data_IF_609145526907
#
_entry.id   IF_609145526907
#
_cell.length_a   1.000
_cell.length_b   1.000
_cell.length_c   1.000
_cell.angle_alpha   90.00
_cell.angle_beta   90.00
_cell.angle_gamma   90.00
#
_symmetry.space_group_name_H-M   'P 1'
#
loop_
_entity.id
_entity.type
_entity.pdbx_description
1 polymer ?
#
# COMPACT_ATOMS: atom_id res chain seq x y z
N UNK A 1 8.34 -13.54 -15.90
CA UNK A 1 7.52 -12.71 -15.29
C UNK A 1 7.86 -13.75 -13.74
N UNK A 2 7.40 -15.01 -13.76
CA UNK A 2 7.61 -16.01 -12.16
C UNK A 2 8.52 -15.43 -11.50
N UNK A 3 9.97 -15.51 -12.02
CA UNK A 3 11.27 -14.72 -11.28
C UNK A 3 11.02 -13.67 -10.83
N UNK A 4 10.87 -12.71 -11.60
CA UNK A 4 10.68 -11.33 -11.38
C UNK A 4 9.62 -11.23 -10.24
N UNK A 5 8.17 -12.05 -9.90
CA UNK A 5 7.38 -12.10 -8.65
C UNK A 5 7.93 -12.62 -7.89
N UNK A 6 8.65 -13.29 -7.90
CA UNK A 6 9.26 -14.05 -6.74
C UNK A 6 8.62 -15.34 -6.87
N UNK A 7 8.27 -15.98 -7.68
CA UNK A 7 7.62 -17.11 -7.84
C UNK A 7 8.18 -18.53 -8.39
N UNK A 8 9.85 -18.69 -8.81
CA UNK A 8 10.62 -19.42 -9.64
C UNK A 8 10.21 -20.65 -8.66
N UNK A 9 9.88 -21.82 -9.45
CA UNK A 9 9.72 -22.78 -9.28
C UNK A 9 8.51 -23.08 -8.76
N UNK A 10 7.12 -22.42 -9.05
CA UNK A 10 6.18 -23.09 -8.42
C UNK A 10 5.53 -23.26 -9.49
N UNK A 11 4.34 -23.96 -9.78
CA UNK A 11 3.30 -23.98 -10.53
C UNK A 11 2.49 -23.01 -11.07
N UNK A 12 1.60 -22.55 -11.79
CA UNK A 12 0.50 -21.90 -12.00
C UNK A 12 -0.74 -22.49 -11.01
N UNK A 13 -1.02 -23.26 -10.82
CA UNK A 13 -1.95 -23.81 -9.94
C UNK A 13 -1.63 -23.74 -8.33
N UNK A 14 -0.32 -23.35 -8.24
CA UNK A 14 0.55 -23.50 -6.43
C UNK A 14 0.01 -22.49 -6.53
N UNK A 15 0.96 -21.10 -7.41
CA UNK A 15 0.68 -19.63 -7.43
C UNK A 15 -1.03 -19.16 -7.17
N UNK A 16 -1.97 -19.49 -7.59
CA UNK A 16 -2.86 -19.60 -8.02
C UNK A 16 -3.68 -19.70 -6.43
N UNK A 17 -3.31 -20.55 -5.84
CA UNK A 17 -4.12 -21.40 -4.62
C UNK A 17 -3.39 -20.36 -3.49
N UNK A 18 -1.84 -20.05 -4.02
CA UNK A 18 -1.57 -19.18 -2.76
C UNK A 18 -2.03 -17.77 -2.54
N UNK A 19 -2.49 -17.02 -3.64
CA UNK A 19 -2.76 -15.84 -3.65
C UNK A 19 -4.10 -15.85 -2.87
N UNK A 20 -4.92 -16.53 -3.79
CA UNK A 20 -6.36 -16.73 -2.91
C UNK A 20 -6.44 -17.02 -1.72
N UNK A 21 -5.25 -17.57 -1.03
CA UNK A 21 -5.68 -18.34 -0.05
C UNK A 21 -4.83 -17.02 1.05
N UNK A 22 -4.36 -15.93 0.78
CA UNK A 22 -3.66 -14.89 1.14
C UNK A 22 -4.36 -13.85 1.36
N UNK A 23 -5.32 -13.57 0.65
CA UNK A 23 -5.97 -12.46 -0.36
C UNK A 23 -7.43 -13.01 0.80
N UNK A 24 -7.80 -14.09 1.10
CA UNK A 24 -9.14 -14.48 1.87
C UNK A 24 -8.59 -14.48 3.50
N UNK A 25 -7.11 -14.76 3.64
CA UNK A 25 -7.06 -14.62 4.98
C UNK A 25 -6.63 -13.18 5.59
N UNK A 26 -5.93 -12.50 4.68
CA UNK A 26 -6.17 -11.03 4.80
C UNK A 26 -7.07 -9.82 5.28
N UNK A 27 -8.49 -10.75 4.53
CA UNK A 27 -9.72 -10.10 4.47
C UNK A 27 -10.48 -10.37 5.44
N UNK A 28 -9.72 -11.61 6.28
CA UNK A 28 -10.63 -11.44 7.51
C UNK A 28 -10.14 -11.32 9.11
N UNK A 29 -8.92 -10.74 8.68
CA UNK A 29 -7.86 -10.59 10.01
C UNK A 29 -8.49 -10.08 11.07
N UNK A 30 -9.36 -8.74 10.87
CA UNK A 30 -9.82 -7.47 11.59
C UNK A 30 -10.98 -7.35 11.05
N UNK A 31 -11.84 -6.96 11.99
CA UNK A 31 -13.16 -6.77 11.53
C UNK A 31 -13.24 -5.27 11.98
N UNK A 32 -12.33 -4.48 12.70
CA UNK A 32 -12.15 -2.49 12.49
C UNK A 32 -11.32 -3.02 11.42
N UNK A 33 -11.09 -2.94 10.60
CA UNK A 33 -9.95 -2.55 9.40
C UNK A 33 -11.00 -2.68 8.50
N UNK A 34 -11.14 -2.03 7.18
CA UNK A 34 -11.43 -2.45 6.04
C UNK A 34 -10.43 -2.48 5.13
N UNK A 35 -9.78 -3.90 4.40
CA UNK A 35 -8.99 -3.78 3.41
C UNK A 35 -9.74 -3.97 2.24
N UNK A 36 -9.86 -3.56 1.08
CA UNK A 36 -10.27 -4.24 0.30
C UNK A 36 -9.33 -3.97 -1.13
N UNK A 37 -9.20 -5.23 -1.51
CA UNK A 37 -8.41 -6.07 -2.54
C UNK A 37 -9.57 -6.14 -4.06
N UNK A 38 -9.56 -5.62 -4.65
CA UNK A 38 -10.40 -5.52 -6.28
C UNK A 38 -9.77 -5.61 -7.23
N UNK A 39 -10.18 -7.10 -8.25
CA UNK A 39 -9.55 -6.99 -9.48
C UNK A 39 -10.63 -6.75 -10.69
N UNK A 40 -10.06 -6.16 -11.41
CA UNK A 40 -11.30 -6.06 -12.72
C UNK A 40 -10.04 -6.90 -14.04
N UNK A 41 -11.45 -6.79 -14.98
CA UNK A 41 -11.00 -7.30 -16.54
C UNK A 41 -11.47 -6.81 -17.56
N UNK A 42 -11.51 -6.03 -17.81
CA UNK A 42 -12.16 -5.11 -18.73
C UNK A 42 -11.62 -5.57 -20.66
N UNK A 43 -12.51 -6.12 -21.05
CA UNK A 43 -12.03 -6.88 -22.26
C UNK A 43 -12.78 -5.88 -23.62
N UNK A 44 -12.46 -5.65 -24.78
CA UNK A 44 -12.59 -4.93 -25.70
C UNK A 44 -13.52 -6.16 -26.43
N UNK A 45 -15.21 -5.50 -26.55
CA UNK A 45 -16.42 -5.80 -27.38
C UNK A 45 -16.05 -6.64 -28.21
N UNK A 46 -16.19 -8.12 -28.33
CA UNK A 46 -15.55 -8.78 -29.68
C UNK A 46 -14.39 -9.16 -29.92
N UNK A 47 -13.41 -9.30 -28.73
CA UNK A 47 -12.15 -9.72 -28.67
C UNK A 47 -12.16 -11.11 -27.96
N UNK A 48 -11.69 -11.67 -28.79
CA UNK A 48 -11.51 -13.07 -28.06
C UNK A 48 -10.97 -13.87 -26.93
N UNK A 49 -11.26 -13.70 -25.94
CA UNK A 49 -10.32 -14.20 -24.34
C UNK A 49 -10.91 -15.21 -24.12
N UNK A 50 -9.98 -16.67 -23.74
CA UNK A 50 -9.80 -17.52 -23.50
C UNK A 50 -11.10 -18.19 -22.21
N UNK A 51 -11.98 -18.76 -22.26
CA UNK A 51 -12.93 -18.55 -20.84
C UNK A 51 -12.17 -19.33 -19.86
N UNK A 52 -11.06 -20.44 -20.53
CA UNK A 52 -10.26 -20.78 -19.15
C UNK A 52 -9.31 -19.62 -18.18
N UNK A 53 -8.89 -18.48 -19.16
CA UNK A 53 -8.80 -17.79 -18.31
C UNK A 53 -9.19 -16.60 -17.70
N UNK A 54 -10.60 -16.61 -17.94
CA UNK A 54 -11.62 -15.59 -17.76
C UNK A 54 -11.97 -16.94 -16.23
N UNK A 55 -12.38 -17.53 -15.96
CA UNK A 55 -12.85 -18.76 -15.04
C UNK A 55 -11.71 -18.80 -13.86
N UNK A 56 -10.81 -18.75 -14.37
CA UNK A 56 -9.52 -18.79 -13.39
C UNK A 56 -9.50 -17.43 -12.76
N UNK A 57 -9.48 -16.49 -12.91
CA UNK A 57 -9.50 -14.74 -12.58
C UNK A 57 -10.60 -14.74 -11.70
N UNK A 58 -11.85 -15.19 -12.47
CA UNK A 58 -13.22 -14.73 -11.72
C UNK A 58 -13.09 -16.12 -10.18
N UNK A 59 -12.41 -17.33 -10.38
CA UNK A 59 -12.45 -18.16 -9.08
C UNK A 59 -11.38 -17.92 -7.89
N UNK A 60 -9.97 -17.40 -8.65
CA UNK A 60 -9.23 -17.43 -8.14
C UNK A 60 -8.41 -16.06 -7.31
N UNK A 61 -8.67 -15.32 -8.29
CA UNK A 61 -8.71 -13.85 -7.49
C UNK A 61 -9.99 -13.02 -7.66
N UNK A 62 -11.22 -12.97 -7.75
CA UNK A 62 -12.26 -12.73 -7.22
C UNK A 62 -12.84 -11.33 -8.50
N UNK A 63 -11.97 -11.74 -9.68
CA UNK A 63 -12.08 -10.24 -10.48
C UNK A 63 -12.96 -10.15 -11.18
N UNK A 64 -13.66 -9.13 -11.37
CA UNK A 64 -14.68 -8.58 -12.37
C UNK A 64 -14.40 -8.51 -14.07
N UNK A 65 -14.80 -9.57 -14.17
CA UNK A 65 -14.22 -9.80 -16.12
C UNK A 65 -16.24 -9.47 -16.79
N UNK A 66 -15.44 -8.41 -17.75
CA UNK A 66 -16.54 -7.62 -18.40
C UNK A 66 -15.96 -7.16 -19.77
N UNK A 67 -16.88 -7.37 -20.91
CA UNK A 67 -16.89 -7.10 -22.18
C UNK A 67 -17.21 -5.85 -22.10
N UNK A 68 -16.60 -4.64 -22.73
CA UNK A 68 -16.69 -3.07 -22.92
C UNK A 68 -16.67 -2.63 -24.52
N UNK A 69 -17.58 -2.02 -24.81
CA UNK A 69 -17.03 -1.13 -26.24
C UNK A 69 -16.45 -0.33 -25.84
N UNK A 70 -15.01 -0.06 -26.36
CA UNK A 70 -14.09 0.52 -26.05
C UNK A 70 -13.93 2.08 -27.04
N UNK A 71 -14.72 1.82 -28.00
CA UNK A 71 -15.26 3.20 -29.08
C UNK A 71 -15.91 3.53 -28.40
N UNK A 72 -17.05 3.40 -26.78
CA UNK A 72 -17.60 4.28 -26.58
C UNK A 72 -17.26 5.24 -25.85
N UNK A 73 -17.54 6.87 -25.82
CA UNK A 73 -17.23 7.49 -25.04
C UNK A 73 -17.47 7.54 -23.89
N UNK A 74 -18.72 6.60 -23.24
CA UNK A 74 -18.80 6.49 -21.92
C UNK A 74 -17.88 5.54 -21.41
N UNK A 75 -17.41 4.69 -22.21
CA UNK A 75 -16.48 3.39 -21.74
C UNK A 75 -15.30 3.75 -20.86
N UNK A 76 -14.47 4.82 -20.55
CA UNK A 76 -13.81 5.26 -19.43
C UNK A 76 -14.28 5.45 -17.98
N UNK A 77 -15.93 6.35 -18.20
CA UNK A 77 -16.68 6.73 -16.76
C UNK A 77 -16.91 5.52 -16.49
N UNK A 78 -17.33 4.74 -17.10
CA UNK A 78 -17.48 2.83 -16.61
C UNK A 78 -16.58 2.16 -15.66
N UNK A 79 -15.18 2.36 -16.26
CA UNK A 79 -13.99 1.59 -15.23
C UNK A 79 -13.74 2.68 -14.16
N UNK A 80 -13.78 4.28 -14.27
CA UNK A 80 -13.64 5.19 -13.37
C UNK A 80 -14.98 4.87 -12.19
N UNK A 81 -15.72 4.59 -12.78
CA UNK A 81 -17.11 4.51 -11.28
C UNK A 81 -17.04 2.73 -10.83
N UNK A 82 -16.42 2.08 -11.52
CA UNK A 82 -15.71 0.92 -11.11
C UNK A 82 -14.75 0.94 -9.67
N UNK A 83 -13.86 1.41 -10.37
CA UNK A 83 -12.68 1.77 -9.20
C UNK A 83 -13.14 2.76 -8.29
N UNK A 84 -13.77 3.80 -8.58
CA UNK A 84 -14.10 4.90 -7.52
C UNK A 84 -15.00 3.94 -6.46
N UNK A 85 -16.16 2.99 -6.87
CA UNK A 85 -16.95 2.31 -6.23
C UNK A 85 -16.17 1.16 -5.44
N UNK A 86 -14.78 0.19 -5.45
CA UNK A 86 -14.06 -0.45 -4.75
C UNK A 86 -12.90 0.27 -3.77
N UNK A 87 -12.38 1.67 -4.21
CA UNK A 87 -12.04 2.83 -3.45
C UNK A 87 -13.12 3.57 -2.35
N UNK A 88 -14.18 3.31 -1.91
CA UNK A 88 -14.97 4.47 -1.28
C UNK A 88 -14.73 5.63 -1.49
N UNK A 89 -14.65 5.72 -3.21
CA UNK A 89 -14.35 7.25 -4.13
C UNK A 89 -12.89 7.66 -3.50
N UNK A 90 -12.16 7.03 -2.78
CA UNK A 90 -11.05 7.37 -2.30
C UNK A 90 -9.78 7.63 -3.98
N UNK A 91 -10.35 6.52 -5.19
CA UNK A 91 -9.59 6.81 -6.50
C UNK A 91 -10.82 6.91 -7.61
N UNK A 92 -11.06 8.15 -7.52
CA UNK A 92 -12.37 8.35 -8.68
C UNK A 92 -12.03 8.20 -10.09
N UNK A 93 -10.80 8.22 -10.38
CA UNK A 93 -10.65 8.44 -11.71
C UNK A 93 -9.31 8.05 -12.35
N UNK A 94 -8.82 6.71 -12.75
CA UNK A 94 -8.23 5.77 -13.03
C UNK A 94 -7.61 6.05 -15.00
N UNK A 95 -9.05 6.67 -15.97
CA UNK A 95 -8.58 6.60 -17.53
C UNK A 95 -9.41 7.72 -17.54
N UNK A 96 -8.50 8.59 -18.48
CA UNK A 96 -9.25 9.56 -19.20
C UNK A 96 -10.07 9.13 -20.50
N UNK A 97 -9.01 8.31 -21.77
CA UNK A 97 -9.74 7.82 -23.08
C UNK A 97 -9.02 6.42 -22.73
N UNK A 98 -9.57 5.82 -23.90
CA UNK A 98 -8.90 4.17 -24.17
C UNK A 98 -8.43 4.27 -25.39
N UNK A 99 -7.47 3.85 -25.81
CA UNK A 99 -6.85 4.27 -26.91
C UNK A 99 -7.22 3.12 -28.13
N UNK A 100 -7.67 3.44 -28.86
CA UNK A 100 -8.01 2.53 -30.13
C UNK A 100 -7.36 1.15 -30.45
N UNK A 101 -6.03 1.45 -29.95
CA UNK A 101 -5.23 -0.18 -30.08
C UNK A 101 -5.69 -1.15 -28.89
N UNK A 102 -6.29 -0.32 -27.50
CA UNK A 102 -6.38 -1.53 -26.73
C UNK A 102 -7.56 -2.25 -26.86
N UNK A 103 -6.87 -3.67 -26.23
CA UNK A 103 -7.92 -4.87 -26.54
C UNK A 103 -8.19 -5.53 -25.27
N UNK A 104 -7.87 -4.58 -23.87
CA UNK A 104 -7.58 -5.26 -22.54
C UNK A 104 -7.17 -4.35 -21.26
N UNK A 105 -8.09 -4.59 -20.63
CA UNK A 105 -7.51 -3.62 -19.28
C UNK A 105 -7.49 -4.27 -18.00
N UNK A 106 -6.12 -4.35 -17.32
CA UNK A 106 -6.05 -5.04 -16.16
C UNK A 106 -6.16 -4.16 -14.70
N UNK A 107 -7.15 -3.94 -14.55
CA UNK A 107 -7.07 -2.75 -12.94
C UNK A 107 -6.84 -4.05 -11.73
N UNK A 108 -6.71 -3.32 -10.79
CA UNK A 108 -6.18 -3.54 -9.36
C UNK A 108 -6.46 -2.33 -8.60
N UNK A 109 -6.76 -2.31 -7.60
CA UNK A 109 -7.71 -1.29 -6.86
C UNK A 109 -7.34 -1.72 -5.08
N UNK A 110 -6.31 -1.74 -4.70
CA UNK A 110 -6.40 -1.67 -3.13
C UNK A 110 -6.61 -0.31 -2.34
N UNK A 111 -7.64 -0.46 -1.40
CA UNK A 111 -7.62 0.19 -0.29
C UNK A 111 -7.70 -0.49 1.34
N UNK A 112 -7.11 1.11 1.80
CA UNK A 112 -6.89 0.32 3.61
C UNK A 112 -7.56 1.44 4.29
N UNK A 113 -8.37 1.25 5.44
CA UNK A 113 -8.63 2.22 6.18
C UNK A 113 -8.64 1.19 7.50
N UNK A 114 -7.90 1.37 8.29
CA UNK A 114 -7.62 1.23 9.39
C UNK A 114 -7.91 2.14 10.66
N UNK A 115 -8.47 2.01 11.82
CA UNK A 115 -8.41 2.88 13.32
C UNK A 115 -7.07 2.40 14.03
N UNK A 116 -6.61 3.79 14.52
CA UNK A 116 -5.34 3.26 15.77
C UNK A 116 -5.71 2.58 16.89
N UNK A 117 -5.22 1.90 17.18
CA UNK A 117 -5.20 1.20 18.91
C UNK A 117 -4.89 1.75 20.05
N UNK A 118 -4.41 3.36 19.57
CA UNK A 118 -3.71 4.31 20.16
C UNK A 118 -4.37 5.39 19.31
N UNK A 119 -5.65 6.29 19.41
CA UNK A 119 -5.91 7.19 18.74
C UNK A 119 -5.37 8.12 18.91
N UNK A 120 -4.68 9.30 18.13
CA UNK A 120 -4.53 11.06 18.83
C UNK A 120 -5.62 11.40 18.90
N UNK A 121 -5.22 12.74 19.90
CA UNK A 121 -6.61 13.29 20.24
C UNK A 121 -6.66 14.68 19.28
N UNK A 122 -7.29 15.29 19.05
CA UNK A 122 -7.76 15.82 17.76
C UNK A 122 -7.27 17.26 18.64
N UNK A 123 -7.67 17.56 19.86
CA UNK A 123 -6.93 18.50 20.92
C UNK A 123 -5.82 18.54 21.54
N UNK A 124 -4.68 17.53 20.68
CA UNK A 124 -3.23 17.51 20.80
C UNK A 124 -2.63 17.38 19.53
N UNK A 125 -3.66 17.88 18.51
CA UNK A 125 -3.15 18.16 17.32
C UNK A 125 -2.67 19.65 17.27
N UNK A 126 -1.46 20.18 16.74
CA UNK A 126 -0.67 20.93 17.05
C UNK A 126 -0.44 21.94 15.42
N UNK A 127 -0.34 23.01 14.87
CA UNK A 127 0.58 23.66 14.28
C UNK A 127 2.12 23.58 14.05
N UNK A 128 2.79 22.83 13.41
CA UNK A 128 4.14 22.39 13.67
C UNK A 128 4.93 22.70 12.12
N UNK A 129 6.38 22.77 12.34
CA UNK A 129 6.82 22.86 11.12
C UNK A 129 7.93 21.55 10.72
N UNK A 130 7.40 21.28 9.29
CA UNK A 130 7.79 20.52 9.03
C UNK A 130 9.25 20.53 7.68
N UNK A 131 10.34 20.02 7.94
CA UNK A 131 11.55 19.83 7.13
C UNK A 131 11.38 19.07 5.96
N UNK A 132 10.97 19.68 5.02
CA UNK A 132 11.12 19.11 3.66
C UNK A 132 12.40 18.64 2.85
N UNK A 133 12.33 17.80 1.81
CA UNK A 133 13.59 16.98 1.49
C UNK A 133 14.61 18.42 0.66
N UNK A 134 13.89 19.57 0.22
CA UNK A 134 14.41 20.44 -0.35
C UNK A 134 14.72 21.43 0.38
N UNK A 135 15.16 21.12 1.78
CA UNK A 135 15.62 22.64 3.00
C UNK A 135 14.08 23.37 3.43
N UNK A 136 13.34 23.34 2.94
CA UNK A 136 12.00 24.17 2.99
C UNK A 136 11.31 23.92 4.11
N UNK A 137 10.48 24.46 4.41
CA UNK A 137 9.43 24.61 6.02
C UNK A 137 8.35 24.34 5.86
N UNK A 138 7.43 23.39 5.71
CA UNK A 138 5.93 23.19 5.28
C UNK A 138 5.57 23.67 6.83
N UNK A 139 4.03 24.33 7.26
CA UNK A 139 3.19 23.96 8.33
C UNK A 139 2.21 22.97 8.18
N UNK A 140 2.62 21.50 9.10
CA UNK A 140 1.73 20.30 9.24
C UNK A 140 0.80 20.52 10.82
N UNK A 141 -0.35 20.06 10.06
CA UNK A 141 -0.82 19.38 11.64
C UNK A 141 -0.22 18.30 12.62
N UNK A 142 0.27 18.55 13.27
CA UNK A 142 1.23 17.41 14.05
C UNK A 142 0.27 16.79 15.29
N UNK A 143 0.21 15.78 14.93
CA UNK A 143 -0.89 14.77 15.81
C UNK A 143 0.56 14.12 17.26
N UNK A 144 -0.01 14.31 18.06
CA UNK A 144 1.03 13.98 19.00
C UNK A 144 0.46 12.84 20.28
N UNK A 145 1.16 12.08 20.79
CA UNK A 145 0.66 11.13 21.74
C UNK A 145 2.32 11.13 22.42
N UNK A 146 1.71 10.97 24.02
CA UNK A 146 2.77 10.98 25.18
C UNK A 146 2.78 9.95 26.23
N UNK A 147 4.28 9.67 26.16
CA UNK A 147 3.95 8.64 27.33
C UNK A 147 3.34 7.02 26.98
N UNK A 148 3.21 6.80 25.52
CA UNK A 148 2.88 5.56 24.84
C UNK A 148 3.44 4.40 24.57
N UNK A 149 2.79 3.86 24.99
CA UNK A 149 4.06 2.04 24.47
C UNK A 149 4.02 2.08 22.76
N UNK A 150 4.84 2.11 22.47
CA UNK A 150 4.81 1.02 20.90
C UNK A 150 5.88 0.09 20.16
N UNK A 151 6.14 -0.70 19.58
CA UNK A 151 7.44 -1.19 18.94
C UNK A 151 8.58 -0.09 18.66
N UNK A 152 9.86 -0.25 18.74
CA UNK A 152 10.43 0.54 18.50
C UNK A 152 11.73 -0.04 18.48
N UNK A 153 12.59 0.54 17.50
CA UNK A 153 13.62 0.39 17.46
C UNK A 153 14.93 1.32 16.76
N UNK A 154 15.97 1.50 17.11
CA UNK A 154 17.09 2.27 16.03
C UNK A 154 18.28 1.57 15.50
N UNK A 155 18.69 1.97 14.33
CA UNK A 155 20.22 1.69 13.65
C UNK A 155 20.98 2.76 13.18
N UNK A 156 22.06 2.58 12.64
CA UNK A 156 22.98 3.35 12.07
C UNK A 156 22.12 4.36 10.98
N UNK A 157 20.59 3.65 10.69
CA UNK A 157 20.16 4.37 9.05
C UNK A 157 18.83 4.76 9.46
N UNK A 158 18.34 4.30 10.43
CA UNK A 158 16.78 4.42 10.79
C UNK A 158 16.62 4.59 12.69
N UNK A 159 15.49 5.40 12.92
CA UNK A 159 14.45 5.10 14.33
C UNK A 159 13.63 4.94 13.54
N UNK A 160 12.53 3.53 14.44
CA UNK A 160 11.63 3.03 13.51
C UNK A 160 10.44 2.80 14.90
N UNK A 161 9.10 2.95 14.37
CA UNK A 161 8.09 2.73 15.15
C UNK A 161 6.94 2.07 14.72
N UNK A 162 6.45 1.09 15.43
CA UNK A 162 5.25 0.67 14.74
C UNK A 162 3.95 0.73 15.58
N UNK A 163 3.14 1.53 14.71
CA UNK A 163 1.74 1.90 15.38
C UNK A 163 0.73 1.08 15.15
N UNK A 164 0.04 0.08 15.81
CA UNK A 164 -0.55 -1.02 15.80
C UNK A 164 -2.07 -0.05 15.08
N UNK A 165 -2.81 -1.11 14.27
CA UNK A 165 -4.22 -0.50 13.95
C UNK A 165 -5.04 -1.92 14.64
N UNK A 166 -6.13 -0.90 15.16
CA UNK A 166 -7.21 -2.29 15.39
C UNK A 166 -6.99 -3.09 16.44
N UNK A 167 -7.24 -4.92 16.25
CA UNK A 167 -6.38 -6.10 17.03
C UNK A 167 -5.27 -5.99 16.96
N UNK A 168 -4.71 -4.88 16.44
CA UNK A 168 -2.75 -5.17 16.03
C UNK A 168 -2.46 -6.10 14.89
N UNK A 169 -3.25 -6.75 14.10
CA UNK A 169 -3.16 -7.67 12.99
C UNK A 169 -2.71 -6.73 12.03
N UNK A 170 -2.49 -5.61 11.57
CA UNK A 170 -2.16 -4.66 11.21
C UNK A 170 -1.30 -3.60 11.77
N UNK A 171 -0.71 -2.89 11.34
CA UNK A 171 0.26 -1.81 11.59
C UNK A 171 1.19 -1.04 10.43
N UNK A 172 0.96 0.17 10.79
CA UNK A 172 2.24 0.76 10.59
C UNK A 172 3.48 1.29 10.97
N UNK A 173 4.54 1.29 10.07
CA UNK A 173 5.38 0.90 10.28
C UNK A 173 6.44 2.37 10.20
N UNK A 174 6.60 3.28 10.35
CA UNK A 174 7.33 4.33 10.25
C UNK A 174 8.79 4.38 10.47
N UNK A 175 9.27 4.75 9.52
CA UNK A 175 11.14 4.81 9.33
C UNK A 175 11.55 6.29 8.84
N UNK A 176 12.34 6.91 10.21
CA UNK A 176 12.59 8.23 10.12
C UNK A 176 14.37 8.34 10.07
N UNK A 177 15.38 8.64 9.29
CA UNK A 177 16.18 8.69 8.82
C UNK A 177 17.12 9.31 10.42
N UNK A 178 17.89 8.58 10.35
CA UNK A 178 18.56 8.45 11.81
C UNK A 178 19.68 10.07 11.93
N UNK A 179 19.15 10.65 13.45
CA UNK A 179 19.99 11.95 13.18
C UNK A 179 21.40 12.30 11.94
N UNK A 180 20.76 13.33 11.61
CA UNK A 180 22.03 13.94 10.51
C UNK A 180 22.38 13.38 8.87
N UNK A 181 21.68 12.39 8.59
CA UNK A 181 20.91 11.61 7.51
C UNK A 181 20.29 12.08 6.59
N UNK A 182 20.75 11.99 5.84
CA UNK A 182 18.82 12.25 4.51
C UNK A 182 18.49 10.70 4.10
N UNK A 183 17.04 11.16 3.85
CA UNK A 183 16.31 9.88 3.58
C UNK A 183 17.27 9.03 2.32
N UNK A 184 17.87 10.01 1.25
CA UNK A 184 18.05 9.39 0.17
C UNK A 184 19.36 8.59 0.57
N UNK A 185 20.27 8.81 1.43
CA UNK A 185 21.36 8.25 2.21
C UNK A 185 21.33 7.13 2.40
N UNK A 186 20.25 6.73 3.12
CA UNK A 186 19.44 5.74 4.03
C UNK A 186 18.59 4.82 3.26
N UNK A 187 18.00 5.28 2.04
CA UNK A 187 16.97 4.42 1.80
C UNK A 187 17.70 3.31 0.39
N UNK A 188 18.78 3.42 0.08
CA UNK A 188 19.17 2.26 -0.49
C UNK A 188 20.07 1.16 0.32
N UNK A 189 19.95 1.40 1.43
CA UNK A 189 20.32 0.50 2.78
C UNK A 189 18.85 -0.37 3.10
N UNK A 190 17.99 -0.20 2.80
CA UNK A 190 16.56 -0.88 2.70
C UNK A 190 16.07 -2.18 1.87
N UNK A 191 16.36 -3.21 2.07
CA UNK A 191 15.94 -4.30 1.17
C UNK A 191 15.82 -5.42 2.50
N UNK A 192 15.50 -6.63 1.93
CA UNK A 192 14.64 -7.73 2.00
C UNK A 192 15.47 -8.17 3.58
N UNK A 193 16.86 -8.55 3.74
CA UNK A 193 17.75 -8.88 4.46
C UNK A 193 17.64 -7.93 5.61
N UNK A 194 17.77 -6.64 5.54
CA UNK A 194 18.20 -5.70 6.28
C UNK A 194 16.69 -5.23 7.12
N UNK A 195 15.34 -5.46 6.21
CA UNK A 195 14.35 -5.23 6.48
C UNK A 195 13.60 -6.23 7.86
N UNK A 196 14.32 -7.53 7.72
CA UNK A 196 14.04 -9.19 8.06
C UNK A 196 14.56 -8.40 9.59
N UNK A 197 15.86 -8.07 9.55
CA UNK A 197 16.95 -7.83 10.65
C UNK A 197 16.32 -6.36 11.71
N UNK A 198 15.70 -5.64 10.86
CA UNK A 198 14.90 -4.58 11.76
C UNK A 198 13.57 -4.76 12.03
N UNK A 199 13.17 -5.48 11.46
CA UNK A 199 11.48 -5.63 11.74
C UNK A 199 11.65 -6.52 13.04
N UNK A 200 12.49 -7.75 13.26
CA UNK A 200 13.13 -8.31 14.69
C UNK A 200 13.43 -7.66 15.53
N UNK A 201 13.88 -6.78 15.27
CA UNK A 201 14.33 -5.87 16.75
C UNK A 201 13.68 -4.90 17.15
N UNK A 202 12.99 -4.94 16.88
CA UNK A 202 11.53 -4.01 17.13
C UNK A 202 10.79 -4.64 18.85
N UNK A 203 10.76 -3.94 19.48
CA UNK A 203 10.68 -4.03 21.18
C UNK A 203 9.78 -2.66 21.64
N UNK A 204 9.01 -2.84 22.67
CA UNK A 204 7.82 -2.09 23.10
C UNK A 204 9.13 -1.30 24.19
N UNK A 205 8.89 0.00 23.63
CA UNK A 205 9.23 1.49 24.44
C UNK A 205 8.07 2.29 24.80
N UNK A 206 8.51 3.32 25.93
CA UNK A 206 7.12 4.62 26.11
C UNK A 206 8.13 5.73 24.80
N UNK A 207 7.16 5.97 24.06
CA UNK A 207 7.74 6.94 22.73
C UNK A 207 6.16 8.09 23.66
N UNK A 208 7.26 9.33 23.55
CA UNK A 208 6.95 10.66 22.88
C UNK A 208 6.55 10.73 21.28
N UNK A 209 5.55 10.44 20.44
CA UNK A 209 5.34 10.31 19.33
C UNK A 209 4.42 11.52 18.54
N UNK A 210 5.44 11.89 17.43
CA UNK A 210 4.63 13.08 16.75
C UNK A 210 4.54 12.70 15.04
N UNK A 211 3.60 12.65 14.33
CA UNK A 211 3.43 12.51 13.21
C UNK A 211 2.41 13.26 12.98
N UNK A 212 3.16 13.70 11.09
CA UNK A 212 1.82 14.90 10.83
C UNK A 212 0.97 14.11 10.14
N UNK A 213 -0.26 14.79 9.90
CA UNK A 213 -1.45 14.26 9.31
C UNK A 213 -0.70 14.63 8.00
N UNK A 214 -0.89 13.40 7.15
CA UNK A 214 -0.71 13.76 5.34
C UNK A 214 -1.75 13.17 4.41
N UNK A 215 -1.90 12.98 3.43
CA UNK A 215 -2.68 12.63 2.42
C UNK A 215 -1.79 12.50 1.17
N UNK A 216 -2.20 11.14 0.39
CA UNK A 216 -1.33 11.22 -0.72
C UNK A 216 -2.19 10.78 -1.66
N UNK A 217 -2.18 10.93 -2.87
CA UNK A 217 -2.73 9.97 -4.06
C UNK A 217 -1.42 9.61 -4.90
N UNK A 218 -0.98 8.65 -5.60
CA UNK A 218 0.21 8.85 -6.20
C UNK A 218 -0.38 7.27 -7.39
N UNK A 219 -0.02 7.66 -8.51
CA UNK A 219 -0.89 7.48 -9.99
C UNK A 219 0.91 7.01 -10.79
N UNK A 220 1.29 5.99 -10.89
CA UNK A 220 2.55 5.41 -11.29
C UNK A 220 2.07 4.72 -12.66
N UNK A 221 2.74 4.87 -13.77
CA UNK A 221 3.35 4.04 -15.12
C UNK A 221 4.25 3.02 -14.40
N UNK A 222 4.50 1.50 -14.25
CA UNK A 222 5.04 0.92 -13.31
C UNK A 222 6.04 -0.26 -15.26
N UNK A 223 5.89 -0.05 -16.07
CA UNK A 223 6.27 -0.66 -17.32
C UNK A 223 7.81 -0.20 -16.65
N UNK A 224 8.79 0.87 -17.07
CA UNK A 224 10.03 1.15 -17.06
C UNK A 224 10.66 0.44 -15.34
N UNK A 225 10.21 0.66 -14.62
CA UNK A 225 10.22 -0.28 -13.14
C UNK A 225 10.45 -2.23 -13.33
N UNK A 226 9.30 -2.32 -14.14
CA UNK A 226 9.40 -4.17 -14.68
C UNK A 226 10.43 -4.34 -15.32
N UNK A 227 10.21 -3.87 -16.11
CA UNK A 227 11.48 -3.79 -17.33
C UNK A 227 12.87 -4.12 -16.11
N UNK A 228 13.48 -3.00 -15.54
CA UNK A 228 14.17 -2.66 -15.32
C UNK A 228 14.68 -4.03 -13.81
N UNK A 229 13.84 -4.63 -13.38
CA UNK A 229 13.46 -5.70 -12.76
C UNK A 229 13.51 -7.04 -13.50
N UNK A 230 14.00 -6.88 -15.05
CA UNK A 230 13.88 -7.87 -15.68
C UNK A 230 12.96 -8.41 -16.34
N UNK A 231 11.57 -7.84 -16.04
CA UNK A 231 10.37 -8.24 -17.04
C UNK A 231 10.12 -7.69 -17.88
N UNK A 232 11.00 -7.87 -19.49
CA UNK A 232 11.29 -7.48 -20.62
C UNK A 232 10.10 -7.46 -21.50
N UNK A 233 10.17 -9.09 -22.07
CA UNK A 233 9.29 -9.56 -23.01
C UNK A 233 8.03 -9.49 -22.87
N UNK A 234 7.02 -9.55 -21.40
CA UNK A 234 5.52 -9.38 -21.58
C UNK A 234 5.67 -7.83 -22.16
N UNK A 235 6.07 -6.68 -21.79
CA UNK A 235 5.60 -5.46 -22.92
C UNK A 235 6.50 -5.33 -24.44
N UNK A 236 6.98 -5.97 -24.78
CA UNK A 236 7.01 -6.11 -26.38
C UNK A 236 6.34 -7.13 -26.91
N UNK A 237 6.40 -6.86 -28.14
CA UNK A 237 5.62 -8.07 -30.10
C UNK A 237 5.82 -9.39 -29.33
N UNK A 238 6.72 -9.53 -28.51
CA UNK A 238 7.38 -10.94 -28.19
C UNK A 238 6.73 -11.95 -27.44
N UNK A 239 6.26 -11.48 -26.40
CA UNK A 239 5.45 -11.57 -25.66
C UNK A 239 4.31 -12.80 -25.74
N UNK A 240 4.41 -13.31 -24.96
CA UNK A 240 3.53 -15.21 -24.94
C UNK A 240 2.25 -14.65 -24.49
N UNK A 241 1.41 -14.61 -24.67
CA UNK A 241 0.25 -14.52 -23.85
C UNK A 241 -0.73 -15.36 -24.52
N UNK A 242 -0.40 -16.25 -25.34
CA UNK A 242 -1.03 -17.18 -26.13
C UNK A 242 -2.08 -17.93 -24.88
N UNK A 243 -1.67 -17.89 -23.65
CA UNK A 243 -2.82 -18.79 -22.66
C UNK A 243 -4.31 -18.20 -22.16
N UNK A 244 -4.40 -16.53 -22.95
CA UNK A 244 -5.35 -15.35 -22.75
C UNK A 244 -6.30 -15.52 -24.04
N UNK A 245 -5.13 -15.49 -24.78
CA UNK A 245 -6.40 -15.09 -26.20
C UNK A 245 -5.20 -15.69 -27.29
N UNK A 246 -5.93 -15.90 -28.55
CA UNK A 246 -5.30 -16.43 -29.99
C UNK A 246 -4.63 -15.07 -30.37
N UNK A 247 -4.93 -14.04 -31.10
CA UNK A 247 -4.44 -13.06 -30.86
C UNK A 247 -2.96 -12.52 -30.09
N UNK A 248 -2.04 -11.78 -30.98
CA UNK A 248 -1.09 -11.61 -30.05
C UNK A 248 -0.69 -10.48 -29.44
N UNK A 249 -0.52 -10.60 -28.47
CA UNK A 249 -0.51 -9.23 -26.69
C UNK A 249 0.26 -9.36 -26.20
N UNK A 250 0.39 -7.79 -26.13
CA UNK A 250 1.50 -7.69 -24.73
C UNK A 250 1.14 -6.75 -24.53
N UNK A 251 1.36 -6.33 -22.83
CA UNK A 251 0.90 -5.46 -21.68
C UNK A 251 1.95 -4.09 -22.24
N UNK A 252 0.28 -2.96 -22.63
CA UNK A 252 0.55 -1.73 -22.96
C UNK A 252 0.78 -0.64 -21.82
N UNK A 253 0.26 -0.62 -21.05
CA UNK A 253 -0.09 -0.20 -20.10
C UNK A 253 -0.28 -1.00 -18.96
N UNK A 254 0.41 -0.69 -18.00
CA UNK A 254 0.93 -1.11 -16.06
C UNK A 254 1.04 0.03 -15.12
N UNK A 255 -0.33 0.16 -14.71
CA UNK A 255 -0.54 1.07 -13.51
C UNK A 255 -1.12 1.17 -12.54
N UNK A 256 -0.29 1.62 -11.68
CA UNK A 256 -0.66 1.50 -10.04
C UNK A 256 -1.55 3.02 -9.48
N UNK A 257 -2.63 2.87 -8.89
CA UNK A 257 -3.05 3.77 -8.12
C UNK A 257 -2.90 3.29 -6.78
N UNK A 258 -2.57 4.70 -6.07
CA UNK A 258 -2.59 4.31 -4.27
C UNK A 258 -3.45 5.42 -3.44
N UNK A 259 -4.20 5.50 -2.80
CA UNK A 259 -4.18 6.39 -1.94
C UNK A 259 -4.19 5.87 -0.38
N UNK A 260 -4.17 7.07 0.30
CA UNK A 260 -3.60 6.82 1.66
C UNK A 260 -3.87 8.30 2.53
N UNK A 261 -4.73 8.51 3.47
CA UNK A 261 -4.91 9.60 4.30
C UNK A 261 -4.66 8.99 5.75
N UNK A 262 -3.50 9.57 6.36
CA UNK A 262 -3.42 9.67 7.94
C UNK A 262 -3.97 10.99 8.75
N UNK A 263 -4.75 10.62 9.91
CA UNK A 263 -4.90 11.41 10.45
C UNK A 263 -5.22 10.93 12.00
N UNK A 264 -6.16 11.58 13.15
CA UNK A 264 -5.71 10.91 14.56
C UNK A 264 -6.22 9.73 14.89
N UNK A 265 -7.83 9.65 14.04
CA UNK A 265 -8.48 8.34 13.80
C UNK A 265 -7.61 6.85 13.55
N UNK A 266 -7.01 7.28 12.15
CA UNK A 266 -6.38 6.17 11.88
C UNK A 266 -6.05 6.49 10.41
N UNK A 267 -5.79 5.09 9.53
CA UNK A 267 -5.64 5.61 8.36
C UNK A 267 -7.45 5.39 7.96
N UNK A 268 -7.53 6.53 6.72
CA UNK A 268 -8.60 7.19 6.56
C UNK A 268 -10.26 6.31 7.45
N UNK A 269 -10.82 7.07 8.61
CA UNK A 269 -11.45 6.79 9.56
C UNK A 269 -12.63 7.53 9.77
N UNK A 270 -13.93 6.19 9.99
CA UNK A 270 -14.82 6.44 10.85
C UNK A 270 -14.78 6.14 12.46
N UNK A 271 -15.14 7.33 13.26
CA UNK A 271 -15.25 6.83 14.82
C UNK A 271 -15.60 5.62 15.00
N UNK A 272 -14.91 4.98 15.71
CA UNK A 272 -15.38 4.20 16.79
C UNK A 272 -14.95 4.13 18.12
N UNK A 273 -15.14 4.94 19.22
CA UNK A 273 -14.02 4.77 20.32
C UNK A 273 -13.82 3.97 21.29
N UNK A 274 -12.92 3.08 21.20
CA UNK A 274 -12.38 1.49 21.71
C UNK A 274 -11.37 2.28 22.85
N UNK A 275 -12.01 2.15 24.00
CA UNK A 275 -10.85 2.71 25.50
C UNK A 275 -10.34 1.31 25.76
N UNK A 276 -9.24 1.16 25.61
CA UNK A 276 -7.97 0.60 26.31
C UNK A 276 -7.69 0.95 27.74
N UNK A 277 -7.76 0.28 29.05
CA UNK A 277 -7.09 0.40 29.77
C UNK A 277 -6.18 -0.75 29.99
N UNK A 278 -4.45 -0.23 30.01
CA UNK A 278 -3.09 -1.55 30.25
C UNK A 278 -2.96 -0.59 31.77
N UNK A 279 -2.71 -1.48 32.49
CA UNK A 279 -1.81 -1.86 33.58
C UNK A 279 -0.52 -1.27 33.72
N UNK A 280 -0.19 0.17 34.16
CA UNK A 280 1.33 1.19 34.62
C UNK A 280 1.96 -0.24 35.27
N UNK A 281 3.25 -0.30 34.62
CA UNK A 281 3.98 -1.52 35.86
C UNK A 281 4.97 0.14 35.82
N UNK A 282 5.30 0.48 37.06
CA UNK A 282 6.10 2.10 37.77
C UNK A 282 7.76 1.19 37.24
N UNK A 283 8.49 1.86 36.89
CA UNK A 283 9.70 1.80 36.49
C UNK A 283 9.69 3.05 35.99
N UNK A 284 11.09 3.76 36.36
CA UNK A 284 12.21 4.85 35.43
C UNK A 284 12.15 4.38 33.82
N UNK A 285 11.29 4.11 33.22
CA UNK A 285 11.58 4.36 31.73
C UNK A 285 11.70 5.54 31.12
N UNK A 286 12.35 5.57 30.50
CA UNK A 286 13.14 6.87 29.93
C UNK A 286 12.52 6.99 28.00
N UNK A 287 11.39 7.75 28.20
CA UNK A 287 10.88 8.23 27.59
C UNK A 287 11.49 8.60 25.94
N UNK A 288 11.12 7.99 24.83
CA UNK A 288 11.99 8.80 23.78
C UNK A 288 10.97 9.09 22.67
N UNK A 289 11.87 10.22 22.46
CA UNK A 289 11.17 11.25 21.62
C UNK A 289 11.11 10.79 19.80
N UNK A 290 10.41 10.30 19.79
CA UNK A 290 9.92 10.24 18.08
C UNK A 290 9.21 10.75 17.35
N UNK A 291 9.69 12.08 16.78
CA UNK A 291 9.34 13.28 15.82
C UNK A 291 9.67 13.30 14.33
N UNK A 292 8.27 12.68 13.61
CA UNK A 292 8.30 13.04 12.52
C UNK A 292 8.17 14.00 11.30
N UNK A 293 9.42 15.32 11.88
CA UNK A 293 9.31 16.22 11.66
C UNK A 293 10.03 16.36 10.03
N UNK A 294 10.39 15.60 9.62
CA UNK A 294 11.27 15.67 8.31
C UNK A 294 11.15 14.38 7.59
N UNK A 295 11.74 14.58 6.42
CA UNK A 295 11.49 13.34 5.20
C UNK A 295 11.33 12.02 5.92
N UNK A 296 10.48 11.09 5.36
CA UNK A 296 10.26 9.34 6.04
C UNK A 296 9.64 8.61 5.43
N UNK A 297 9.95 7.71 5.38
CA UNK A 297 8.96 6.25 4.77
C UNK A 297 8.16 5.52 5.87
N UNK A 298 7.28 5.03 5.69
CA UNK A 298 5.98 4.72 5.96
C UNK A 298 5.21 2.90 5.40
N UNK A 299 5.09 1.86 6.14
CA UNK A 299 4.84 0.82 5.47
C UNK A 299 3.46 0.32 6.18
N UNK A 300 2.54 0.37 5.81
CA UNK A 300 1.39 -0.87 6.34
C UNK A 300 1.34 -2.00 6.00
N UNK A 301 1.87 -3.26 7.08
CA UNK A 301 1.81 -4.38 6.81
C UNK A 301 0.99 -5.18 7.68
N UNK A 302 0.95 -6.32 7.27
CA UNK A 302 0.21 -7.64 8.13
C UNK A 302 1.20 -8.37 9.28
N UNK A 303 0.87 -8.37 10.47
CA UNK A 303 2.15 -8.54 11.52
C UNK A 303 2.64 -9.95 11.23
N UNK A 304 1.66 -10.94 11.28
CA UNK A 304 2.27 -11.89 11.41
C UNK A 304 2.91 -13.20 10.23
N UNK A 305 3.00 -12.74 8.74
CA UNK A 305 3.25 -12.90 7.75
C UNK A 305 4.60 -11.65 7.61
N UNK A 306 4.17 -10.26 7.75
CA UNK A 306 5.35 -9.70 7.62
C UNK A 306 4.81 -9.04 6.25
N UNK A 307 3.68 -9.66 5.36
CA UNK A 307 2.92 -9.16 4.00
C UNK A 307 3.17 -7.20 4.10
N UNK A 308 3.74 -6.49 3.40
CA UNK A 308 3.23 -5.21 2.80
C UNK A 308 2.58 -5.03 2.23
N UNK A 309 1.38 -4.17 2.63
CA UNK A 309 0.24 -3.59 1.68
C UNK A 309 0.72 -2.10 1.05
N UNK A 310 1.13 -1.84 1.75
CA UNK A 310 1.39 -0.50 1.39
C UNK A 310 2.90 0.29 1.62
N UNK A 311 3.66 0.85 0.85
CA UNK A 311 4.55 1.64 1.01
C UNK A 311 4.68 2.73 0.41
N UNK A 312 5.46 4.01 1.17
CA UNK A 312 5.49 5.20 0.80
C UNK A 312 6.32 6.38 0.88
N UNK A 313 6.99 7.28 0.29
CA UNK A 313 8.11 8.50 0.68
C UNK A 313 7.34 8.99 0.78
N UNK A 314 7.72 10.37 2.19
CA UNK A 314 7.27 11.01 2.29
C UNK A 314 8.19 12.30 2.82
N UNK A 315 8.09 13.18 1.21
CA UNK A 315 9.62 14.43 0.85
C UNK A 315 9.01 15.22 1.44
N UNK A 316 8.02 16.10 1.42
CA UNK A 316 7.41 16.94 1.11
C UNK A 316 6.05 17.19 1.69
N UNK A 317 5.26 18.02 2.93
CA UNK A 317 4.11 18.16 3.43
C UNK A 317 3.59 19.55 3.27
#
# INVERSE_FOLDING_TARGET
MTDVLGFSGYSLEEMNNYNKKLVEALLDLDNTTQLGIANSIWIKKGFGVHDDFVSVNKKMYDAQVQELDFASPKAPDIINGWCAGKTNNCIPKVLNEIPETARLYLLNALYFKGIWKNQFKKSDTAEEAFTNADGSKSTVHMMNLRDERFNYAENEYFSMAELPYGNEAFSMVVLLPAEGKSLDECLPQLNDERWGEWNSSLSSFALNLKLPRFEMEYDKELIDDMMTMGMQEAFTPSADFSGMADEDLFISLLQQFTYVNVNEEGTEAAAVTVGGMDLAVPGPSTVIPFYVDRPFIFLIKEKSTGVILFMGKVTKL
#
